data_IF_384822255089
#
_entry.id   IF_384822255089
#
_cell.length_a   1.000
_cell.length_b   1.000
_cell.length_c   1.000
_cell.angle_alpha   90.00
_cell.angle_beta   90.00
_cell.angle_gamma   90.00
#
_symmetry.space_group_name_H-M   'P 1'
#
loop_
_entity.id
_entity.type
_entity.pdbx_description
1 polymer ?
#
# COMPACT_ATOMS: atom_id res chain seq x y z
N UNK A 1 13.30 52.39 -17.42
CA UNK A 1 12.72 51.23 -16.18
C UNK A 1 12.04 50.66 -16.53
N UNK A 2 12.31 49.51 -16.56
CA UNK A 2 11.49 48.58 -16.34
C UNK A 2 11.02 47.95 -15.49
N UNK A 3 10.09 47.70 -14.45
CA UNK A 3 10.06 47.03 -13.60
C UNK A 3 9.76 45.82 -13.81
N UNK A 4 10.67 45.32 -13.25
CA UNK A 4 10.50 43.37 -13.37
C UNK A 4 9.48 43.33 -12.48
N UNK A 5 8.48 42.93 -12.42
CA UNK A 5 7.40 42.60 -11.41
C UNK A 5 8.17 41.11 -11.02
N UNK A 6 8.29 40.90 -9.65
CA UNK A 6 8.53 39.61 -9.42
C UNK A 6 7.74 38.69 -9.91
N UNK A 7 7.73 37.04 -10.20
CA UNK A 7 6.66 36.30 -10.61
C UNK A 7 6.01 36.19 -9.43
N UNK A 8 4.64 36.21 -9.44
CA UNK A 8 3.75 35.87 -8.70
C UNK A 8 3.98 34.83 -7.75
N UNK A 9 4.11 34.23 -6.69
CA UNK A 9 4.43 33.41 -5.79
C UNK A 9 3.51 32.48 -6.02
N UNK A 10 3.35 31.09 -6.99
CA UNK A 10 2.34 30.22 -7.15
C UNK A 10 1.44 30.08 -5.74
N UNK A 11 0.12 30.54 -6.23
CA UNK A 11 -0.91 29.52 -5.05
C UNK A 11 -0.85 28.68 -4.44
N UNK A 12 -0.77 28.40 -3.26
CA UNK A 12 -0.39 27.29 -2.57
C UNK A 12 -1.43 26.34 -2.94
N UNK A 13 -1.44 25.03 -2.78
CA UNK A 13 -2.67 24.16 -3.59
C UNK A 13 -3.42 23.98 -2.22
N UNK A 14 -4.94 24.04 -3.13
CA UNK A 14 -6.00 23.25 -1.70
C UNK A 14 -6.06 21.65 -1.91
N UNK A 15 -5.68 21.19 -0.01
CA UNK A 15 -6.07 20.14 0.09
C UNK A 15 -7.54 19.36 0.21
N UNK A 16 -7.90 18.65 -0.64
CA UNK A 16 -9.00 17.93 -0.25
C UNK A 16 -9.43 16.58 -0.03
N UNK A 17 -10.14 16.26 0.78
CA UNK A 17 -10.03 14.70 0.91
C UNK A 17 -10.81 13.90 0.14
N UNK A 18 -10.85 12.47 -1.06
CA UNK A 18 -12.05 12.29 -1.96
C UNK A 18 -12.55 10.95 -1.30
N UNK A 19 -13.60 10.94 -0.85
CA UNK A 19 -14.17 9.40 -0.62
C UNK A 19 -14.93 8.59 -1.66
N UNK A 20 -14.51 7.89 -2.06
CA UNK A 20 -15.62 7.22 -3.22
C UNK A 20 -16.68 6.43 -2.85
N UNK A 21 -17.58 6.42 -3.29
CA UNK A 21 -19.08 6.04 -3.94
C UNK A 21 -18.78 4.55 -2.55
N UNK A 22 -18.38 3.45 -2.47
CA UNK A 22 -18.29 2.29 -1.96
C UNK A 22 -17.99 2.67 -0.02
N UNK A 23 -17.52 4.12 -0.15
CA UNK A 23 -16.88 4.23 1.07
C UNK A 23 -17.92 5.23 1.90
N UNK A 24 -18.35 6.33 1.28
CA UNK A 24 -18.98 7.46 1.77
C UNK A 24 -20.42 7.69 2.80
N UNK A 25 -20.13 6.35 2.94
CA UNK A 25 -21.48 5.63 4.18
C UNK A 25 -20.70 5.20 5.31
N UNK A 26 -18.99 5.12 5.38
CA UNK A 26 -18.28 4.51 6.44
C UNK A 26 -18.15 6.01 7.07
N UNK A 27 -17.73 5.10 8.98
CA UNK A 27 -17.68 6.11 9.62
C UNK A 27 -16.99 5.45 10.46
N UNK A 28 -16.12 5.77 11.32
CA UNK A 28 -15.06 5.40 11.98
C UNK A 28 -13.31 5.79 11.79
N UNK A 29 -12.68 5.01 12.55
CA UNK A 29 -11.50 5.37 13.02
C UNK A 29 -10.49 5.14 11.67
N UNK A 30 -10.69 4.80 10.54
CA UNK A 30 -10.49 4.58 9.52
C UNK A 30 -10.13 5.93 8.80
N UNK A 31 -12.08 6.26 8.65
CA UNK A 31 -12.10 7.95 8.08
C UNK A 31 -11.20 8.77 8.99
N UNK A 32 -11.45 8.79 10.04
CA UNK A 32 -10.91 9.85 10.94
C UNK A 32 -9.30 9.74 10.90
N UNK A 33 -8.86 8.78 10.85
CA UNK A 33 -7.28 8.56 10.31
C UNK A 33 -7.12 8.68 9.04
N UNK A 34 -8.08 9.21 8.00
CA UNK A 34 -7.72 9.59 6.44
C UNK A 34 -7.49 11.02 6.83
N UNK A 35 -8.52 11.55 7.41
CA UNK A 35 -8.64 12.98 7.82
C UNK A 35 -7.58 13.72 8.65
N UNK A 36 -7.43 13.03 9.62
CA UNK A 36 -5.59 13.19 10.18
C UNK A 36 -4.41 12.98 9.81
N UNK A 37 -4.26 12.65 8.12
CA UNK A 37 -3.43 12.27 7.73
C UNK A 37 -3.30 13.47 6.50
N UNK A 38 -4.65 13.50 6.06
CA UNK A 38 -4.97 14.74 4.87
C UNK A 38 -4.28 16.21 5.59
N UNK A 39 -5.23 16.38 7.27
CA UNK A 39 -4.37 17.79 8.01
C UNK A 39 -2.77 17.55 7.81
N UNK A 40 -2.12 16.66 8.16
CA UNK A 40 -0.85 16.46 7.83
C UNK A 40 -0.33 16.11 6.85
N UNK A 41 -0.45 15.96 5.33
CA UNK A 41 -0.44 16.70 4.32
C UNK A 41 -0.49 18.31 3.61
N UNK A 42 -1.80 18.52 4.41
CA UNK A 42 -2.25 19.80 3.88
C UNK A 42 -0.78 21.41 4.33
N UNK A 43 -0.50 21.00 5.92
CA UNK A 43 0.43 21.17 6.67
C UNK A 43 1.61 21.12 5.69
N UNK A 44 2.12 20.00 5.52
CA UNK A 44 3.52 19.71 4.54
C UNK A 44 3.37 20.20 3.07
N UNK A 45 2.04 20.67 2.76
CA UNK A 45 1.69 21.40 1.25
C UNK A 45 1.94 22.97 1.72
N UNK A 46 1.98 23.29 2.53
CA UNK A 46 2.27 24.58 3.50
C UNK A 46 0.78 25.06 3.39
N UNK A 47 -0.07 24.64 3.42
CA UNK A 47 -1.71 24.68 3.20
C UNK A 47 -2.56 24.40 4.51
N UNK A 48 -3.94 24.66 3.88
CA UNK A 48 -4.94 23.97 5.00
C UNK A 48 -5.73 23.21 4.43
N UNK A 49 -6.29 21.78 5.00
CA UNK A 49 -7.18 20.97 4.60
C UNK A 49 -8.49 21.64 4.38
N UNK A 50 -9.19 22.37 3.22
CA UNK A 50 -10.11 22.46 2.84
C UNK A 50 -12.00 21.61 2.72
N UNK A 51 -11.45 20.46 3.50
CA UNK A 51 -12.71 19.54 3.51
C UNK A 51 -12.93 18.42 2.19
N UNK A 52 -13.94 17.78 2.78
CA UNK A 52 -13.86 16.72 1.67
C UNK A 52 -14.44 17.40 -0.20
N UNK A 53 -13.85 16.62 -0.81
CA UNK A 53 -14.23 16.86 -2.34
C UNK A 53 -16.09 17.07 -2.91
N UNK A 54 -16.38 17.72 -3.13
CA UNK A 54 -18.15 17.81 -3.45
C UNK A 54 -18.01 18.39 -4.86
N UNK A 55 -18.22 17.63 -5.77
CA UNK A 55 -18.51 17.89 -7.15
C UNK A 55 -19.56 19.00 -7.41
N UNK A 56 -20.39 19.32 -6.62
CA UNK A 56 -21.32 20.87 -6.41
C UNK A 56 -20.17 22.25 -6.49
N UNK A 57 -19.21 21.81 -5.93
CA UNK A 57 -18.13 22.75 -5.46
C UNK A 57 -17.47 23.50 -6.73
N UNK A 58 -17.08 24.97 -6.59
CA UNK A 58 -16.01 25.28 -7.54
C UNK A 58 -14.92 25.20 -6.76
N UNK A 59 -13.56 24.67 -6.82
CA UNK A 59 -12.08 24.59 -6.69
C UNK A 59 -11.37 24.83 -7.61
N UNK A 60 -10.02 25.68 -6.74
CA UNK A 60 -8.89 26.13 -7.79
C UNK A 60 -8.66 25.05 -8.77
N UNK A 61 -8.02 26.12 -9.78
CA UNK A 61 -7.34 23.77 -10.36
C UNK A 61 -5.55 23.70 -9.86
N UNK A 62 -5.36 24.18 -9.24
CA UNK A 62 -4.38 23.84 -8.27
C UNK A 62 -4.81 22.93 -6.89
N UNK A 63 -5.39 22.21 -6.87
CA UNK A 63 -6.14 21.43 -6.04
C UNK A 63 -5.28 19.85 -5.56
N UNK A 64 -5.31 19.21 -4.92
CA UNK A 64 -4.59 18.28 -4.35
C UNK A 64 -5.37 17.06 -3.23
N UNK A 65 -5.52 15.84 -3.68
CA UNK A 65 -6.62 15.02 -3.55
C UNK A 65 -5.84 14.37 -2.61
N UNK A 66 -6.42 14.01 -1.65
CA UNK A 66 -6.40 12.65 -0.74
C UNK A 66 -7.35 11.82 -0.43
N UNK A 67 -7.20 10.55 -1.46
CA UNK A 67 -8.45 9.84 -1.69
C UNK A 67 -8.09 8.56 -0.82
N UNK A 68 -9.41 7.94 -0.53
CA UNK A 68 -9.65 7.12 0.75
C UNK A 68 -9.34 5.57 -0.24
N UNK A 69 -8.81 5.33 -1.26
CA UNK A 69 -8.88 4.47 -2.24
C UNK A 69 -7.74 4.93 -3.33
N UNK A 70 -7.03 3.90 -3.80
CA UNK A 70 -6.80 4.13 -5.43
C UNK A 70 -7.69 4.35 -6.30
N UNK A 71 -7.75 5.57 -7.14
CA UNK A 71 -8.25 5.96 -8.18
C UNK A 71 -7.90 5.27 -9.60
N UNK A 72 -9.41 5.14 -10.26
CA UNK A 72 -9.43 4.75 -11.59
C UNK A 72 -8.66 5.99 -12.41
N UNK A 73 -8.46 5.67 -13.84
CA UNK A 73 -8.13 6.79 -14.64
C UNK A 73 -9.27 7.29 -15.36
N UNK A 74 -10.85 6.89 -14.91
CA UNK A 74 -12.27 7.29 -15.05
C UNK A 74 -12.56 8.19 -14.14
N UNK A 75 -11.84 8.13 -12.54
CA UNK A 75 -12.28 8.86 -11.92
C UNK A 75 -11.68 10.11 -11.94
N UNK A 76 -9.77 9.54 -12.05
CA UNK A 76 -8.76 10.63 -12.13
C UNK A 76 -8.94 12.03 -13.08
N UNK A 77 -9.26 11.22 -14.13
CA UNK A 77 -10.18 12.35 -15.57
C UNK A 77 -11.19 13.01 -14.82
N UNK A 78 -12.58 12.70 -14.34
CA UNK A 78 -13.49 13.26 -13.44
C UNK A 78 -13.23 14.11 -12.39
N UNK A 79 -12.16 14.06 -11.75
CA UNK A 79 -11.51 14.97 -10.02
C UNK A 79 -10.58 15.76 -10.87
N UNK A 80 -10.26 15.35 -12.43
CA UNK A 80 -8.98 16.46 -12.41
C UNK A 80 -7.47 16.02 -12.25
N UNK A 81 -7.43 15.06 -11.90
CA UNK A 81 -6.00 14.38 -11.43
C UNK A 81 -5.78 14.12 -12.45
N UNK A 82 -4.06 14.48 -12.74
CA UNK A 82 -3.38 14.28 -14.37
C UNK A 82 -2.12 13.57 -13.61
N UNK A 83 -1.48 13.91 -12.66
CA UNK A 83 -0.29 13.87 -12.58
C UNK A 83 -0.21 13.15 -10.64
N UNK A 84 1.34 13.02 -10.64
CA UNK A 84 1.64 12.62 -8.97
C UNK A 84 1.80 14.07 -8.30
N UNK A 85 1.17 15.11 -8.61
CA UNK A 85 1.26 16.87 -8.19
C UNK A 85 -0.14 16.99 -7.75
N UNK A 86 -1.19 15.87 -8.32
CA UNK A 86 -2.58 16.11 -8.03
C UNK A 86 -3.37 15.35 -7.06
N UNK A 87 -2.59 14.57 -6.25
CA UNK A 87 -3.14 13.96 -5.33
C UNK A 87 -2.06 12.79 -4.21
N UNK A 88 -2.44 12.50 -3.19
CA UNK A 88 -1.53 11.49 -2.38
C UNK A 88 -1.92 9.99 -2.45
N UNK A 89 -1.37 9.57 -3.36
CA UNK A 89 -1.92 8.20 -3.89
C UNK A 89 -1.63 7.90 -5.06
N UNK A 90 -2.42 6.62 -6.03
CA UNK A 90 -1.96 6.62 -6.60
C UNK A 90 -3.42 6.25 -7.73
N UNK A 91 -3.27 6.27 -9.29
CA UNK A 91 -3.87 6.23 -10.29
C UNK A 91 -3.47 4.86 -11.36
N UNK A 92 -4.78 3.92 -11.19
CA UNK A 92 -4.60 2.81 -12.12
C UNK A 92 -5.64 2.87 -13.41
N UNK A 93 -4.96 2.44 -14.51
CA UNK A 93 -5.89 1.94 -15.94
C UNK A 93 -6.86 1.55 -15.81
N UNK A 94 -7.21 0.26 -14.87
CA UNK A 94 -8.11 -0.80 -14.60
C UNK A 94 -8.25 -1.25 -12.72
N UNK A 95 -9.42 -1.38 -12.37
CA UNK A 95 -9.58 -1.40 -11.03
C UNK A 95 -9.02 -2.95 -10.62
N UNK A 96 -8.71 -3.67 -11.09
CA UNK A 96 -7.76 -5.60 -10.47
C UNK A 96 -6.39 -4.92 -10.20
N UNK A 97 -5.71 -3.60 -11.07
CA UNK A 97 -4.21 -3.69 -10.96
C UNK A 97 -4.30 -2.98 -9.59
N UNK A 98 -5.04 -2.43 -8.95
CA UNK A 98 -5.03 -1.99 -7.38
C UNK A 98 -5.86 -2.95 -6.79
N UNK A 99 -5.15 -3.63 -6.53
CA UNK A 99 -5.68 -5.56 -5.65
C UNK A 99 -4.67 -6.38 -5.46
N UNK A 100 -4.65 -7.22 -5.17
CA UNK A 100 -3.74 -8.42 -4.76
C UNK A 100 -3.54 -9.31 -5.97
N UNK A 101 -4.59 -9.55 -7.21
CA UNK A 101 -4.51 -9.87 -8.70
C UNK A 101 -3.47 -9.71 -8.96
N UNK A 102 -2.72 -8.34 -9.25
CA UNK A 102 -1.60 -7.86 -9.70
C UNK A 102 -0.57 -8.63 -9.70
N UNK A 103 -0.66 -9.01 -8.31
CA UNK A 103 0.67 -9.91 -7.84
C UNK A 103 0.83 -11.43 -8.66
N UNK A 104 -0.29 -11.82 -9.30
CA UNK A 104 0.11 -12.81 -9.89
C UNK A 104 -0.49 -12.74 -11.80
N UNK A 105 0.30 -14.11 -12.28
CA UNK A 105 -0.50 -14.51 -13.38
C UNK A 105 -1.23 -15.01 -13.17
N UNK A 106 -2.48 -14.81 -14.77
CA UNK A 106 -3.51 -16.47 -14.78
C UNK A 106 -2.64 -17.59 -14.74
N UNK A 107 -3.27 -18.74 -15.28
CA UNK A 107 -2.89 -20.07 -15.65
C UNK A 107 -2.47 -19.96 -16.94
N UNK A 108 -1.55 -20.52 -17.74
CA UNK A 108 -1.58 -20.67 -18.98
C UNK A 108 -2.81 -20.93 -19.45
N UNK A 109 -3.61 -21.97 -19.60
CA UNK A 109 -5.01 -22.39 -19.66
C UNK A 109 -6.23 -21.69 -19.57
N UNK A 110 -5.51 -20.07 -18.98
CA UNK A 110 -6.92 -19.47 -18.18
C UNK A 110 -8.52 -19.03 -19.02
N UNK A 111 -9.47 -19.69 -18.93
CA UNK A 111 -10.45 -19.41 -19.60
C UNK A 111 -10.99 -18.09 -19.06
N UNK A 112 -10.74 -17.34 -18.01
CA UNK A 112 -11.31 -16.53 -17.90
C UNK A 112 -10.06 -14.85 -17.38
N UNK A 113 -10.36 -13.43 -17.82
CA UNK A 113 -9.56 -12.64 -17.53
C UNK A 113 -10.23 -11.23 -17.60
N UNK A 114 -10.20 -10.31 -16.62
CA UNK A 114 -10.91 -8.93 -16.64
C UNK A 114 -10.04 -8.30 -17.73
N UNK A 115 -11.09 -7.22 -18.30
CA UNK A 115 -10.55 -6.26 -19.57
C UNK A 115 -9.22 -5.51 -19.06
N UNK A 116 -8.20 -5.35 -19.80
CA UNK A 116 -6.80 -5.38 -19.88
C UNK A 116 -5.98 -5.80 -18.61
N UNK A 117 -6.07 -7.16 -18.40
CA UNK A 117 -5.31 -8.37 -17.92
C UNK A 117 -3.81 -8.32 -19.19
N UNK A 118 -3.27 -8.16 -18.66
CA UNK A 118 -1.47 -7.70 -19.72
C UNK A 118 -0.85 -9.39 -18.97
N UNK A 119 -1.09 -10.71 -20.16
CA UNK A 119 -0.36 -11.68 -19.66
C UNK A 119 1.08 -11.49 -19.95
N UNK A 120 2.21 -10.65 -20.63
CA UNK A 120 3.21 -9.80 -20.56
C UNK A 120 3.67 -9.72 -19.37
N UNK A 121 2.78 -8.70 -18.31
CA UNK A 121 3.31 -8.44 -17.07
C UNK A 121 3.37 -9.73 -15.89
N UNK A 122 2.17 -10.51 -16.05
CA UNK A 122 2.53 -11.51 -15.42
C UNK A 122 3.89 -12.31 -15.36
N UNK A 123 4.15 -12.81 -16.56
CA UNK A 123 5.57 -13.09 -17.13
C UNK A 123 6.69 -12.92 -16.61
N UNK A 124 6.56 -11.05 -16.88
CA UNK A 124 7.78 -10.41 -16.37
C UNK A 124 7.73 -10.68 -14.99
N UNK A 125 6.84 -10.50 -14.46
CA UNK A 125 6.52 -10.51 -12.73
C UNK A 125 6.84 -11.76 -12.25
N UNK A 126 6.68 -13.21 -12.67
CA UNK A 126 6.64 -14.20 -12.43
C UNK A 126 7.72 -14.25 -11.47
N UNK A 127 9.00 -14.13 -11.54
CA UNK A 127 9.97 -14.26 -10.09
C UNK A 127 10.11 -13.75 -9.27
N UNK A 128 9.50 -12.44 -9.51
CA UNK A 128 9.39 -11.39 -7.83
C UNK A 128 7.87 -11.49 -7.23
N UNK A 129 7.01 -12.26 -7.44
CA UNK A 129 6.39 -12.69 -6.19
C UNK A 129 6.08 -14.37 -6.13
N UNK A 130 5.32 -14.15 -5.16
CA UNK A 130 5.29 -15.88 -4.79
C UNK A 130 4.44 -16.62 -5.60
N UNK A 131 5.02 -18.15 -5.50
CA UNK A 131 4.18 -18.96 -6.55
C UNK A 131 2.64 -19.05 -6.29
N UNK A 132 1.86 -18.55 -7.58
CA UNK A 132 0.61 -18.56 -7.26
C UNK A 132 -0.01 -18.02 -8.54
N UNK A 133 -1.68 -17.86 -8.27
CA UNK A 133 -2.41 -17.48 -9.90
C UNK A 133 -3.44 -16.63 -9.39
N UNK A 134 -3.69 -15.90 -10.19
CA UNK A 134 -4.93 -15.09 -10.60
C UNK A 134 -5.76 -15.93 -11.65
N UNK A 135 -7.15 -15.87 -10.40
CA UNK A 135 -8.18 -16.76 -10.84
C UNK A 135 -9.82 -15.87 -11.49
N UNK A 136 -10.68 -16.18 -12.04
CA UNK A 136 -11.82 -15.25 -12.52
C UNK A 136 -12.90 -16.55 -12.75
N UNK A 137 -12.62 -17.87 -13.15
CA UNK A 137 -13.47 -18.61 -12.83
C UNK A 137 -13.27 -20.05 -12.02
N UNK A 138 -14.01 -20.68 -11.82
CA UNK A 138 -13.94 -21.82 -10.38
C UNK A 138 -12.86 -22.78 -11.49
N UNK A 139 -12.70 -23.11 -12.54
CA UNK A 139 -11.84 -24.09 -13.08
C UNK A 139 -10.26 -23.45 -13.18
N UNK A 140 -10.40 -22.38 -13.47
CA UNK A 140 -8.92 -21.87 -13.68
C UNK A 140 -8.65 -21.72 -11.66
N UNK A 141 -8.76 -21.30 -11.23
CA UNK A 141 -9.10 -21.21 -9.39
C UNK A 141 -8.49 -22.92 -9.33
N UNK A 142 -9.33 -24.17 -9.35
CA UNK A 142 -9.16 -25.45 -9.23
C UNK A 142 -7.85 -25.37 -9.83
N UNK A 143 -7.45 -25.35 -10.85
CA UNK A 143 -6.33 -25.65 -11.59
C UNK A 143 -5.17 -25.02 -11.28
N UNK A 144 -5.13 -23.73 -10.89
CA UNK A 144 -3.96 -22.90 -10.06
C UNK A 144 -3.52 -23.96 -8.93
N UNK A 145 -4.63 -24.19 -7.98
CA UNK A 145 -4.94 -25.00 -6.81
C UNK A 145 -3.77 -26.29 -6.85
N UNK A 146 -4.13 -27.06 -8.28
CA UNK A 146 -3.61 -28.45 -8.43
C UNK A 146 -3.04 -28.46 -8.56
N UNK A 147 -2.21 -27.42 -9.05
CA UNK A 147 -0.64 -26.88 -9.65
C UNK A 147 0.38 -27.09 -8.53
N UNK A 148 -0.12 -26.32 -6.93
CA UNK A 148 0.66 -25.99 -6.42
C UNK A 148 0.09 -26.68 -4.65
N UNK A 149 -0.59 -27.48 -4.67
CA UNK A 149 -0.88 -28.39 -3.76
C UNK A 149 0.37 -29.60 -3.41
N UNK A 150 1.06 -29.90 -4.64
CA UNK A 150 2.54 -30.79 -4.80
C UNK A 150 3.04 -29.91 -3.69
N UNK A 151 3.23 -29.06 -3.23
CA UNK A 151 4.62 -28.13 -2.75
C UNK A 151 3.89 -27.27 -1.64
N UNK A 152 2.38 -28.27 -1.14
CA UNK A 152 2.01 -27.67 0.51
C UNK A 152 0.43 -26.83 0.06
N UNK A 153 0.16 -26.77 1.41
CA UNK A 153 -1.37 -25.87 1.18
C UNK A 153 -1.13 -24.85 0.61
N UNK A 154 -2.42 -24.19 0.01
CA UNK A 154 -2.90 -23.01 -0.85
C UNK A 154 -3.42 -21.80 -0.25
N UNK A 155 -2.92 -20.44 -0.23
CA UNK A 155 -4.29 -19.37 0.33
C UNK A 155 -4.81 -18.82 -0.47
N UNK A 156 -5.97 -18.60 -0.13
CA UNK A 156 -6.59 -18.31 -1.30
C UNK A 156 -6.85 -16.26 -0.50
N UNK A 157 -7.12 -15.48 -1.63
CA UNK A 157 -6.95 -14.03 -0.69
C UNK A 157 -7.83 -13.28 -1.89
N UNK A 158 -9.06 -12.72 -1.28
CA UNK A 158 -9.84 -12.06 -1.84
C UNK A 158 -9.18 -10.33 -2.21
N UNK A 159 -9.59 -9.75 -3.51
CA UNK A 159 -8.77 -8.81 -3.86
C UNK A 159 -8.58 -7.82 -2.91
N UNK A 160 -9.66 -7.62 -2.40
CA UNK A 160 -9.79 -6.31 -2.04
C UNK A 160 -9.52 -6.35 -0.12
N UNK A 161 -9.09 -7.31 0.20
CA UNK A 161 -9.08 -7.82 1.76
C UNK A 161 -8.08 -6.79 2.22
N UNK A 162 -8.25 -6.56 3.68
CA UNK A 162 -7.30 -5.13 3.98
C UNK A 162 -6.80 -5.82 5.36
N UNK A 163 -5.61 -5.82 5.76
CA UNK A 163 -4.71 -6.23 7.05
C UNK A 163 -5.15 -7.69 7.03
N UNK A 164 -4.63 -8.24 6.36
CA UNK A 164 -4.91 -10.11 6.20
C UNK A 164 -6.74 -10.87 6.32
N UNK A 165 -7.54 -9.52 6.60
CA UNK A 165 -8.85 -9.88 6.40
C UNK A 165 -9.13 -10.76 4.85
N UNK A 166 -10.39 -11.89 4.40
CA UNK A 166 -10.55 -12.19 3.41
C UNK A 166 -9.28 -13.29 2.84
N UNK A 167 -8.38 -14.04 3.86
CA UNK A 167 -7.89 -15.12 3.86
C UNK A 167 -8.13 -15.94 4.11
N UNK A 168 -8.02 -17.03 3.30
CA UNK A 168 -8.04 -18.73 3.82
C UNK A 168 -7.51 -19.01 3.38
N UNK A 169 -6.86 -20.59 4.18
CA UNK A 169 -6.16 -21.56 4.04
C UNK A 169 -6.84 -23.11 3.85
N UNK A 170 -6.83 -23.42 2.04
CA UNK A 170 -6.79 -24.84 1.84
C UNK A 170 -6.11 -25.58 1.74
N UNK A 171 -6.31 -26.88 1.87
CA UNK A 171 -5.32 -28.23 1.71
C UNK A 171 -5.79 -29.18 0.65
N UNK A 172 -6.96 -29.02 0.43
CA UNK A 172 -7.56 -29.97 -0.51
C UNK A 172 -8.88 -28.93 -1.41
N UNK A 173 -9.28 -29.81 -2.16
CA UNK A 173 -10.32 -29.58 -3.32
C UNK A 173 -11.95 -29.30 -2.62
N UNK A 174 -12.03 -30.01 -1.23
CA UNK A 174 -13.28 -29.45 -0.82
C UNK A 174 -13.43 -28.70 0.14
N UNK A 175 -12.09 -27.86 0.27
CA UNK A 175 -12.18 -27.09 0.78
C UNK A 175 -11.97 -25.56 0.37
N UNK A 176 -11.21 -26.10 -1.11
CA UNK A 176 -11.37 -24.91 -2.09
C UNK A 176 -13.01 -24.81 -2.26
N UNK A 177 -13.40 -25.81 -3.41
CA UNK A 177 -14.81 -25.77 -3.69
C UNK A 177 -15.68 -24.71 -2.49
N UNK A 178 -15.58 -25.78 -1.22
CA UNK A 178 -16.35 -24.51 -0.45
C UNK A 178 -15.97 -23.44 0.09
N UNK A 179 -14.80 -22.97 -0.30
CA UNK A 179 -14.69 -21.32 0.25
C UNK A 179 -15.13 -20.36 -1.50
N UNK A 180 -14.99 -20.91 -2.57
CA UNK A 180 -15.67 -20.63 -3.88
C UNK A 180 -17.19 -20.68 -3.74
N UNK A 181 -17.77 -21.40 -3.23
CA UNK A 181 -19.43 -21.31 -3.02
C UNK A 181 -19.84 -20.64 -2.22
N UNK A 182 -18.73 -20.58 -0.93
CA UNK A 182 -19.09 -19.00 -0.12
C UNK A 182 -18.85 -17.97 -0.84
N UNK A 183 -18.30 -17.20 -1.99
CA UNK A 183 -17.80 -16.48 -2.83
C UNK A 183 -18.73 -16.28 -3.71
N UNK A 184 -19.47 -17.50 -4.34
CA UNK A 184 -20.20 -17.22 -5.76
C UNK A 184 -19.54 -16.78 -7.01
N UNK A 185 -20.39 -17.57 -7.69
CA UNK A 185 -19.52 -18.19 -9.15
C UNK A 185 -19.43 -16.12 -9.77
N UNK A 186 -20.89 -15.21 -9.40
CA UNK A 186 -20.93 -13.92 -10.02
C UNK A 186 -19.65 -13.07 -9.24
N UNK A 187 -19.31 -13.35 -8.30
CA UNK A 187 -18.51 -12.36 -7.54
C UNK A 187 -17.36 -12.85 -8.21
N UNK A 188 -16.77 -13.75 -8.26
CA UNK A 188 -15.53 -14.79 -8.54
C UNK A 188 -16.00 -14.16 -9.93
N UNK A 189 -16.68 -14.01 -11.18
CA UNK A 189 -16.17 -13.52 -12.36
C UNK A 189 -15.42 -12.04 -12.08
N UNK A 190 -16.66 -11.32 -11.43
CA UNK A 190 -16.34 -9.94 -11.26
C UNK A 190 -15.11 -9.56 -10.66
N UNK A 191 -14.40 -9.95 -9.59
CA UNK A 191 -13.48 -9.97 -8.88
C UNK A 191 -12.39 -10.58 -8.97
N UNK A 192 -12.57 -11.89 -9.03
CA UNK A 192 -11.15 -12.73 -9.14
C UNK A 192 -10.75 -12.93 -7.16
N UNK A 193 -10.25 -14.31 -7.56
CA UNK A 193 -9.44 -14.69 -6.48
C UNK A 193 -8.03 -14.87 -6.86
N UNK A 194 -6.69 -14.07 -5.71
CA UNK A 194 -5.32 -14.77 -5.90
C UNK A 194 -5.31 -16.44 -4.97
N UNK A 195 -4.94 -17.11 -5.88
CA UNK A 195 -4.58 -18.58 -5.28
C UNK A 195 -2.97 -18.86 -5.38
N UNK A 196 -2.48 -18.52 -4.30
CA UNK A 196 -0.83 -18.57 -3.99
C UNK A 196 -0.53 -19.58 -3.23
N UNK A 197 0.86 -20.23 -3.24
CA UNK A 197 1.94 -20.86 -2.05
C UNK A 197 1.39 -20.09 -0.66
N UNK A 198 0.89 -21.08 0.59
CA UNK A 198 1.28 -20.47 1.66
C UNK A 198 2.60 -20.90 2.09
N UNK A 199 3.26 -20.15 2.70
CA UNK A 199 4.30 -19.97 3.40
C UNK A 199 4.36 -19.74 5.19
N UNK A 200 4.77 -20.94 5.78
CA UNK A 200 5.35 -21.02 7.13
C UNK A 200 5.95 -19.51 7.62
N UNK A 201 6.20 -19.39 9.07
CA UNK A 201 6.89 -18.13 9.35
C UNK A 201 7.07 -17.39 8.56
N UNK A 202 6.15 -16.84 7.71
CA UNK A 202 6.43 -15.31 7.12
C UNK A 202 6.53 -13.64 7.90
N UNK A 203 7.11 -13.26 7.39
CA UNK A 203 7.86 -12.12 7.79
C UNK A 203 7.67 -10.90 6.56
N UNK A 204 6.65 -9.93 7.32
CA UNK A 204 6.17 -9.03 6.36
C UNK A 204 7.17 -7.77 5.89
N UNK A 205 7.82 -7.69 4.89
CA UNK A 205 8.25 -6.32 4.59
C UNK A 205 7.54 -5.14 3.85
N UNK A 206 7.05 -4.11 4.26
CA UNK A 206 6.98 -3.04 3.28
C UNK A 206 8.10 -2.33 2.57
N UNK A 207 7.95 -2.38 1.39
CA UNK A 207 9.14 -1.26 0.44
C UNK A 207 8.08 -0.66 -0.44
N UNK A 208 8.63 0.84 0.04
CA UNK A 208 7.77 1.45 -0.60
C UNK A 208 8.52 3.32 -0.91
N UNK A 209 7.97 4.26 -1.62
CA UNK A 209 8.36 5.44 -2.20
C UNK A 209 7.25 6.58 -2.16
N UNK A 210 7.32 7.44 -1.15
CA UNK A 210 6.78 8.48 -1.16
C UNK A 210 6.91 10.09 -2.11
N UNK A 211 6.29 10.62 -2.68
CA UNK A 211 6.47 11.74 -3.31
C UNK A 211 5.70 13.33 -2.94
N UNK A 212 5.79 13.99 -2.39
CA UNK A 212 5.06 15.26 -2.26
C UNK A 212 5.88 16.31 -2.24
N UNK A 213 5.09 17.30 -3.65
CA UNK A 213 6.22 18.51 -4.08
C UNK A 213 7.79 17.75 -4.96
N UNK A 214 8.60 18.60 -3.69
CA UNK A 214 9.53 18.08 -3.75
C UNK A 214 10.64 17.69 -3.30
N UNK A 215 9.97 16.97 -2.16
CA UNK A 215 9.99 15.72 -1.28
C UNK A 215 9.86 14.07 -2.01
N UNK A 216 11.21 13.26 -1.68
CA UNK A 216 10.82 12.14 -2.18
C UNK A 216 11.91 11.14 -0.65
N UNK A 217 10.60 10.13 -0.28
CA UNK A 217 11.30 9.65 0.40
C UNK A 217 10.84 7.84 0.18
N UNK A 218 11.79 7.27 0.34
CA UNK A 218 11.94 5.86 0.07
C UNK A 218 12.11 4.96 1.69
N UNK A 219 11.95 3.70 1.48
CA UNK A 219 11.97 2.81 2.60
C UNK A 219 12.05 1.13 2.58
N UNK A 220 12.51 0.97 3.37
CA UNK A 220 11.68 -0.36 4.07
C UNK A 220 11.44 -0.60 5.41
N UNK A 221 11.10 -1.61 5.55
CA UNK A 221 10.59 -1.80 6.86
C UNK A 221 10.12 -3.57 7.27
N UNK A 222 9.91 -3.70 8.89
CA UNK A 222 9.21 -5.14 8.82
C UNK A 222 7.67 -4.38 9.31
N UNK A 223 6.81 -5.39 8.87
CA UNK A 223 5.46 -4.88 9.44
C UNK A 223 5.10 -6.23 10.86
N UNK A 224 4.38 -5.66 11.55
CA UNK A 224 4.14 -5.76 13.01
C UNK A 224 2.56 -6.55 13.10
N UNK A 225 2.08 -7.58 13.21
CA UNK A 225 0.83 -8.34 13.73
C UNK A 225 0.53 -7.50 15.44
N UNK A 226 -0.58 -7.61 15.43
CA UNK A 226 -1.12 -7.35 16.59
C UNK A 226 -2.31 -8.03 16.93
N UNK A 227 -3.03 -8.22 17.97
CA UNK A 227 -4.44 -8.47 18.59
C UNK A 227 -5.34 -7.96 18.09
N UNK A 228 -6.52 -7.63 17.92
CA UNK A 228 -7.79 -7.18 17.97
C UNK A 228 -8.73 -7.30 19.07
N UNK A 229 -9.62 -6.41 19.48
CA UNK A 229 -10.26 -6.70 20.70
C UNK A 229 -11.12 -8.05 20.30
N UNK A 230 -11.21 -8.69 18.98
CA UNK A 230 -11.93 -10.00 18.96
C UNK A 230 -10.90 -11.00 18.84
N UNK A 231 -9.76 -10.97 19.59
CA UNK A 231 -8.86 -11.76 19.80
C UNK A 231 -7.85 -12.53 18.23
N UNK A 232 -8.04 -11.51 17.00
CA UNK A 232 -7.93 -11.93 15.93
C UNK A 232 -6.50 -11.12 15.92
N UNK A 233 -5.71 -11.79 14.68
CA UNK A 233 -4.59 -11.81 14.29
C UNK A 233 -4.89 -10.51 13.15
N UNK A 234 -4.25 -9.25 13.21
CA UNK A 234 -4.56 -8.22 12.98
C UNK A 234 -3.21 -7.38 12.24
N UNK A 235 -2.88 -6.28 11.16
CA UNK A 235 -1.95 -5.27 10.75
C UNK A 235 -1.90 -4.56 12.33
N UNK A 236 -0.48 -4.79 12.81
CA UNK A 236 -0.38 -3.76 13.98
C UNK A 236 0.81 -2.19 13.94
N UNK A 237 0.83 -2.16 12.85
CA UNK A 237 2.26 -1.26 12.00
C UNK A 237 3.29 -1.53 11.37
N UNK A 238 4.71 -0.79 11.60
CA UNK A 238 5.04 -1.08 10.83
C UNK A 238 6.73 -0.28 11.43
N UNK A 239 7.85 -0.85 11.79
CA UNK A 239 9.00 0.17 11.51
C UNK A 239 9.58 0.05 10.33
N UNK A 240 9.94 1.56 10.41
CA UNK A 240 11.01 1.47 8.56
C UNK A 240 11.96 2.09 8.84
N UNK A 241 12.80 1.76 7.74
CA UNK A 241 14.28 2.59 7.82
C UNK A 241 13.79 3.32 6.61
N UNK A 242 14.32 4.94 6.33
CA UNK A 242 13.35 5.88 5.36
C UNK A 242 14.81 6.68 5.08
N UNK A 243 15.00 6.40 3.55
CA UNK A 243 15.95 7.42 3.06
C UNK A 243 15.42 8.70 2.41
N UNK A 244 15.84 9.43 2.26
CA UNK A 244 15.82 10.91 1.97
C UNK A 244 16.11 10.68 0.32
N UNK A 245 15.28 10.93 -0.76
CA UNK A 245 15.54 10.05 -2.20
C UNK A 245 14.66 9.04 -2.08
N UNK A 246 15.29 8.34 -3.76
CA UNK A 246 14.57 7.15 -4.62
C UNK A 246 14.60 5.84 -4.04
N UNK A 247 14.20 4.92 -5.05
CA UNK A 247 14.46 3.97 -4.82
C UNK A 247 15.96 3.25 -5.12
N UNK A 248 16.78 4.19 -5.70
CA UNK A 248 17.90 4.21 -5.94
C UNK A 248 18.48 4.43 -4.73
N UNK A 249 18.13 5.13 -4.09
CA UNK A 249 18.96 5.75 -2.79
C UNK A 249 18.68 4.29 -1.63
N UNK A 250 17.53 4.06 -1.91
CA UNK A 250 17.23 2.77 -0.66
C UNK A 250 18.10 1.27 -1.14
N UNK A 251 18.01 1.32 -2.15
CA UNK A 251 19.10 0.16 -3.21
C UNK A 251 20.56 0.43 -2.60
N UNK A 252 20.88 1.55 -2.27
CA UNK A 252 22.30 1.62 -1.72
C UNK A 252 22.68 1.51 -0.08
N UNK A 253 21.34 0.97 0.84
CA UNK A 253 21.38 1.28 1.96
C UNK A 253 22.28 -0.28 2.03
N UNK A 254 23.22 -0.07 3.31
CA UNK A 254 24.14 -1.70 3.56
C UNK A 254 23.18 -2.18 4.42
N UNK A 255 22.04 -3.00 4.09
CA UNK A 255 21.66 -3.94 4.46
C UNK A 255 21.79 -5.66 4.37
N UNK A 256 21.21 -6.31 5.20
CA UNK A 256 21.32 -8.06 5.11
C UNK A 256 20.59 -8.35 3.77
N UNK A 257 20.81 -9.48 3.01
CA UNK A 257 20.47 -9.95 1.82
C UNK A 257 19.02 -10.28 1.58
N UNK A 258 18.98 -10.66 2.41
CA UNK A 258 17.31 -10.79 2.47
C UNK A 258 16.29 -9.32 2.70
N UNK A 259 16.84 -8.44 2.85
CA UNK A 259 16.28 -7.01 2.91
C UNK A 259 16.59 -6.79 1.38
N UNK A 260 18.12 -6.99 0.90
CA UNK A 260 18.50 -6.14 -0.08
C UNK A 260 17.54 -7.17 -1.44
N UNK A 261 17.55 -8.30 -1.04
CA UNK A 261 16.44 -9.15 -2.19
C UNK A 261 14.71 -8.72 -2.33
N UNK A 262 14.45 -8.36 -0.59
CA UNK A 262 12.89 -8.00 -0.74
C UNK A 262 12.62 -6.33 -1.59
N UNK A 263 14.02 -5.26 -1.49
CA UNK A 263 14.06 -4.15 -1.85
C UNK A 263 14.12 -4.11 -3.49
N UNK A 264 14.95 -5.31 -4.15
CA UNK A 264 15.22 -5.87 -5.27
C UNK A 264 14.28 -6.15 -6.02
N UNK A 265 13.14 -6.65 -5.86
CA UNK A 265 11.83 -7.21 -5.95
C UNK A 265 10.78 -6.22 -6.27
N UNK A 266 10.63 -5.67 -5.00
CA UNK A 266 9.87 -4.47 -4.94
C UNK A 266 9.75 -3.63 -6.37
N UNK A 267 10.82 -3.02 -6.37
CA UNK A 267 11.89 -2.06 -7.28
C UNK A 267 11.32 -2.49 -8.79
N UNK A 268 11.84 -4.13 -8.97
CA UNK A 268 11.14 -4.79 -9.80
C UNK A 268 9.87 -4.43 -10.55
N UNK A 269 8.87 -5.27 -9.82
CA UNK A 269 7.49 -4.83 -9.55
C UNK A 269 7.09 -3.36 -9.88
N UNK A 270 7.82 -2.63 -9.14
CA UNK A 270 7.11 -1.50 -9.30
C UNK A 270 7.63 -0.86 -10.72
N UNK A 271 8.72 -1.15 -11.36
CA UNK A 271 9.03 -0.61 -12.68
C UNK A 271 8.34 -1.43 -13.81
N UNK A 272 8.10 -2.78 -13.97
CA UNK A 272 6.91 -3.63 -14.11
C UNK A 272 5.79 -2.92 -14.54
N UNK A 273 5.14 -2.53 -13.91
CA UNK A 273 3.65 -1.75 -13.16
C UNK A 273 3.67 -0.53 -13.83
N UNK A 274 4.92 0.47 -13.86
CA UNK A 274 4.85 1.70 -15.04
C UNK A 274 5.11 1.27 -15.96
N UNK A 275 6.09 0.29 -16.96
CA UNK A 275 5.96 0.10 -18.13
C UNK A 275 4.62 -0.72 -18.27
N UNK A 276 4.23 -1.74 -17.88
CA UNK A 276 3.42 -2.46 -18.61
C UNK A 276 1.50 -1.94 -18.47
N UNK A 277 1.37 -1.58 -17.76
CA UNK A 277 0.14 -0.39 -16.98
C UNK A 277 0.65 0.98 -17.83
N UNK A 278 0.04 1.03 -18.85
CA UNK A 278 -0.24 2.47 -19.58
C UNK A 278 -1.76 3.71 -18.73
N UNK A 279 -1.00 4.16 -17.94
CA UNK A 279 -1.85 5.68 -17.54
C UNK A 279 -1.68 4.94 -16.12
N UNK A 280 -0.92 4.26 -15.66
CA UNK A 280 -0.76 4.21 -14.20
C UNK A 280 0.15 5.18 -13.93
N UNK A 281 -0.16 6.10 -12.59
CA UNK A 281 0.77 6.63 -11.78
C UNK A 281 0.74 6.68 -10.23
N UNK A 282 1.65 6.88 -9.43
CA UNK A 282 1.38 7.23 -8.13
C UNK A 282 2.29 8.35 -7.28
N UNK A 283 1.86 8.76 -6.56
CA UNK A 283 2.71 9.75 -5.01
C UNK A 283 2.93 8.84 -4.10
N UNK A 284 2.09 7.93 -3.79
CA UNK A 284 2.69 6.73 -2.86
C UNK A 284 2.86 5.68 -3.49
N UNK A 285 3.39 5.07 -3.18
CA UNK A 285 4.06 3.45 -3.47
C UNK A 285 3.90 2.51 -2.61
N UNK A 286 3.37 1.95 -2.20
CA UNK A 286 4.49 0.49 -0.98
C UNK A 286 3.82 -0.98 -1.47
N UNK A 287 4.89 -2.28 -1.22
CA UNK A 287 4.36 -3.16 -1.66
C UNK A 287 4.65 -3.72 -0.36
N UNK A 288 4.06 -4.78 -0.25
CA UNK A 288 4.26 -5.66 0.71
C UNK A 288 4.87 -7.07 0.48
N UNK A 289 6.55 -7.15 0.64
CA UNK A 289 7.05 -8.45 0.28
C UNK A 289 6.93 -9.54 1.55
N UNK A 290 6.76 -10.53 1.41
CA UNK A 290 6.74 -11.71 1.92
C UNK A 290 9.04 -11.94 1.69
N UNK A 291 9.06 -12.69 3.31
CA UNK A 291 10.21 -13.36 3.16
C UNK A 291 9.62 -14.86 4.44
N UNK A 292 9.82 -16.05 3.60
CA UNK A 292 9.09 -16.87 4.25
C UNK A 292 9.88 -18.87 3.64
N UNK A 293 9.77 -19.29 4.21
CA UNK A 293 9.62 -20.82 3.93
C UNK A 293 8.38 -21.45 3.93
N UNK A 294 8.42 -22.38 2.60
CA UNK A 294 7.33 -23.46 2.25
C UNK A 294 7.38 -24.42 3.25
N UNK A 295 6.15 -24.94 3.05
CA UNK A 295 5.99 -26.42 3.96
C UNK A 295 7.33 -27.87 3.52
N UNK A 296 8.12 -27.25 2.52
CA UNK A 296 9.20 -28.32 1.93
C UNK A 296 10.65 -27.69 3.13
N UNK A 297 10.36 -26.43 3.57
CA UNK A 297 11.33 -25.76 4.00
C UNK A 297 11.88 -24.87 3.10
N UNK A 298 11.42 -24.58 1.63
CA UNK A 298 12.04 -23.91 0.76
C UNK A 298 11.80 -22.40 0.96
N UNK A 299 13.11 -21.74 0.56
CA UNK A 299 12.86 -20.00 1.55
C UNK A 299 12.53 -19.32 0.10
N UNK A 300 11.21 -18.30 -0.14
CA UNK A 300 10.83 -17.86 -0.73
C UNK A 300 10.70 -15.97 0.06
N UNK A 301 10.90 -15.02 -1.15
CA UNK A 301 10.80 -14.05 -1.24
C UNK A 301 10.06 -13.55 -2.44
N UNK A 302 9.02 -12.87 -2.27
CA UNK A 302 7.99 -12.49 -3.57
C UNK A 302 7.11 -11.01 -2.51
N UNK A 303 6.67 -10.53 -3.47
CA UNK A 303 5.62 -9.27 -3.53
C UNK A 303 4.36 -10.12 -3.24
N UNK A 304 4.17 -9.84 -2.41
CA UNK A 304 2.39 -10.42 -1.80
C UNK A 304 1.33 -9.31 -2.65
N UNK A 305 1.42 -8.41 -2.27
CA UNK A 305 0.60 -6.98 -2.63
C UNK A 305 1.35 -5.64 -3.23
N UNK A 306 -0.03 -4.61 -3.09
CA UNK A 306 0.60 -3.30 -3.21
C UNK A 306 -0.54 -2.09 -2.48
N UNK A 307 -0.37 -1.45 -2.19
CA UNK A 307 -0.85 -0.27 -1.75
C UNK A 307 -0.85 1.13 -2.35
N UNK A 308 -1.45 1.48 -3.08
CA UNK A 308 -0.95 3.04 -3.85
C UNK A 308 -2.65 3.96 -3.23
N UNK A 309 -2.35 3.60 -2.15
CA UNK A 309 -3.77 4.89 -0.76
C UNK A 309 -2.88 5.51 -0.01
N UNK A 310 -3.47 5.89 0.84
CA UNK A 310 -3.38 6.13 2.36
C UNK A 310 -3.96 5.05 3.10
N UNK A 311 -2.57 4.32 3.88
CA UNK A 311 -2.35 3.29 4.80
C UNK A 311 -1.80 3.18 5.76
N UNK A 312 -1.21 1.86 6.43
CA UNK A 312 -0.73 1.63 7.71
C UNK A 312 0.60 1.70 7.71
N UNK A 313 1.25 2.91 6.55
CA UNK A 313 2.61 3.31 6.58
C UNK A 313 2.91 4.61 6.72
N UNK A 314 1.70 5.19 6.25
CA UNK A 314 1.52 7.05 6.03
C UNK A 314 1.36 7.55 6.94
N UNK A 315 1.55 7.31 8.35
CA UNK A 315 1.97 7.98 9.43
C UNK A 315 3.28 8.13 9.33
N UNK A 316 4.10 7.09 9.29
CA UNK A 316 5.94 7.19 9.15
C UNK A 316 5.96 8.17 8.18
N UNK A 317 5.88 7.70 7.52
CA UNK A 317 6.04 8.60 5.61
C UNK A 317 6.18 9.92 5.94
N UNK A 318 4.99 10.10 6.30
CA UNK A 318 4.75 12.02 6.35
C UNK A 318 5.10 12.05 7.41
N UNK A 319 5.88 11.49 8.97
CA UNK A 319 6.57 12.00 9.62
C UNK A 319 8.27 12.04 9.05
N UNK A 320 8.83 10.81 8.44
CA UNK A 320 10.05 11.28 7.55
C UNK A 320 10.27 12.41 6.93
N UNK A 321 9.16 12.31 5.88
CA UNK A 321 9.18 13.79 5.55
C UNK A 321 9.12 15.12 5.83
N UNK A 322 8.38 15.17 7.10
CA UNK A 322 8.79 16.41 7.73
C UNK A 322 10.07 16.87 8.64
N UNK A 323 10.71 15.89 9.50
CA UNK A 323 12.22 15.64 9.11
C UNK A 323 13.38 16.19 7.84
N UNK A 324 13.01 15.39 6.73
CA UNK A 324 14.46 15.44 5.56
C UNK A 324 13.51 17.08 4.84
N UNK A 325 12.13 17.71 5.48
CA UNK A 325 11.98 19.30 5.35
C UNK A 325 12.87 19.75 5.62
N UNK A 326 12.79 19.76 7.50
CA UNK A 326 13.15 20.42 8.70
C UNK A 326 15.18 20.74 8.56
N UNK A 327 15.56 19.22 8.03
CA UNK A 327 16.82 19.43 8.03
C UNK A 327 17.40 18.44 6.90
N UNK A 328 17.62 19.37 5.43
CA UNK A 328 18.09 18.37 3.83
C UNK A 328 19.55 18.02 4.26
N UNK A 329 20.26 17.75 5.20
CA UNK A 329 21.36 16.91 6.13
C UNK A 329 21.04 15.31 6.42
N UNK A 330 19.51 15.59 6.95
CA UNK A 330 19.24 13.86 7.04
C UNK A 330 18.87 13.24 6.11
N UNK A 331 20.01 12.23 5.67
CA UNK A 331 19.46 11.26 4.77
C UNK A 331 18.73 10.32 4.55
N UNK A 332 18.83 9.31 6.34
CA UNK A 332 17.85 8.51 6.88
C UNK A 332 17.50 8.73 8.12
N UNK A 333 16.17 8.26 8.37
CA UNK A 333 15.35 8.43 9.65
C UNK A 333 14.81 7.09 9.65
N UNK A 334 14.45 6.60 11.37
CA UNK A 334 13.41 5.55 12.10
C UNK A 334 12.29 6.07 11.92
N UNK A 335 11.25 5.43 11.50
CA UNK A 335 10.07 6.01 11.64
C UNK A 335 9.14 4.53 11.75
N UNK A 336 8.39 5.01 12.45
CA UNK A 336 7.42 3.80 12.76
C UNK A 336 6.02 4.24 12.71
N UNK A 337 4.70 2.90 12.87
CA UNK A 337 3.31 3.33 13.14
C UNK A 337 2.73 2.30 13.50
N UNK A 338 2.04 2.77 14.53
CA UNK A 338 1.49 1.61 15.78
C UNK A 338 0.12 1.40 15.73
N UNK A 339 -0.97 0.62 15.57
CA UNK A 339 -2.20 0.57 15.62
C UNK A 339 -2.26 -0.54 16.37
N UNK A 340 -3.20 -0.11 17.52
CA UNK A 340 -3.11 -1.13 19.19
C UNK A 340 -4.22 -1.08 19.35
N UNK A 341 -4.82 -1.79 20.00
CA UNK A 341 -6.16 -1.97 20.37
C UNK A 341 -6.48 -2.62 21.89
N UNK A 342 -7.49 -1.58 22.94
CA UNK A 342 -7.80 -1.84 24.23
C UNK A 342 -7.35 -0.23 24.65
N UNK A 343 -8.07 -0.62 26.11
CA UNK A 343 -8.66 0.99 26.76
C UNK A 343 -7.38 1.74 27.36
N UNK A 344 -5.83 0.65 27.60
CA UNK A 344 -4.90 1.17 28.20
C UNK A 344 -3.13 1.72 27.43
N UNK A 345 -3.62 1.50 26.20
CA UNK A 345 -2.55 1.76 24.83
C UNK A 345 -1.75 2.94 25.36
N UNK A 346 -0.43 2.37 25.77
CA UNK A 346 0.77 3.22 26.39
C UNK A 346 1.35 3.84 25.09
N UNK A 347 1.20 5.01 24.92
CA UNK A 347 1.48 6.09 24.06
C UNK A 347 3.26 6.55 24.00
N UNK A 348 4.76 6.23 23.31
CA UNK A 348 5.51 6.52 23.99
C UNK A 348 5.67 8.37 23.77
N UNK A 349 6.02 8.62 24.51
CA UNK A 349 6.84 10.53 24.59
C UNK A 349 7.15 10.92 22.91
N UNK A 350 6.68 11.76 22.90
CA UNK A 350 6.63 12.09 21.31
C UNK A 350 6.19 11.47 20.12
N UNK A 351 5.39 11.03 20.47
CA UNK A 351 4.40 10.44 19.43
C UNK A 351 3.39 11.17 18.98
N UNK A 352 3.08 11.25 17.45
CA UNK A 352 2.07 11.93 16.96
C UNK A 352 1.39 10.85 16.78
N UNK A 353 -0.13 10.97 17.75
CA UNK A 353 -1.43 10.47 17.44
C UNK A 353 -2.17 10.88 16.13
N UNK A 354 -2.57 9.80 15.79
CA UNK A 354 -3.44 10.20 14.49
C UNK A 354 -4.78 9.80 14.79
N UNK A 355 -4.88 8.69 15.77
CA UNK A 355 -6.89 8.71 15.95
C UNK A 355 -6.27 7.70 17.70
N UNK A 356 -7.21 8.15 18.42
CA UNK A 356 -7.47 7.63 19.89
C UNK A 356 -8.83 8.10 19.97
N UNK A 357 -9.73 6.69 20.28
CA UNK A 357 -10.95 6.15 20.50
C UNK A 357 -11.34 5.27 20.53
N UNK A 358 -13.07 4.79 20.49
CA UNK A 358 -13.62 4.01 20.46
C UNK A 358 -14.51 3.72 19.10
N UNK A 359 -14.04 2.93 18.48
CA UNK A 359 -14.59 2.60 16.97
C UNK A 359 -15.80 2.01 17.50
N UNK A 360 -16.86 1.84 16.39
CA UNK A 360 -17.98 1.14 16.98
C UNK A 360 -18.12 -0.18 16.66
N UNK A 361 -17.10 -0.57 15.53
CA UNK A 361 -16.84 -1.93 14.93
C UNK A 361 -15.25 -2.93 15.55
N UNK A 362 -14.71 -1.55 15.71
CA UNK A 362 -13.26 -2.28 16.37
C UNK A 362 -13.02 -2.12 17.75
N UNK A 363 -13.86 -1.29 18.46
CA UNK A 363 -13.40 -0.86 19.84
C UNK A 363 -13.07 -0.24 20.17
N UNK A 364 -12.14 -0.03 21.24
CA UNK A 364 -11.27 0.66 21.77
C UNK A 364 -9.65 0.79 20.83
N UNK A 365 -9.49 1.65 20.25
CA UNK A 365 -7.97 1.82 18.99
C UNK A 365 -6.90 2.88 19.29
N UNK A 366 -5.99 2.73 19.35
CA UNK A 366 -5.05 3.32 18.89
C UNK A 366 -4.11 3.77 17.87
N UNK A 367 -3.89 4.77 17.11
CA UNK A 367 -2.57 4.36 16.25
C UNK A 367 -1.99 5.98 16.10
N UNK A 368 -0.76 5.64 15.88
CA UNK A 368 0.76 6.75 16.08
C UNK A 368 1.20 5.93 15.41
N UNK A 369 2.34 7.21 15.24
CA UNK A 369 3.97 7.25 14.45
C UNK A 369 4.68 7.64 15.63
N UNK A 370 5.88 7.76 15.33
CA UNK A 370 6.94 8.10 15.92
C UNK A 370 7.83 8.19 14.50
N UNK A 371 8.93 9.05 15.12
CA UNK A 371 9.78 9.43 14.07
C UNK A 371 11.38 9.70 14.67
N UNK A 372 12.66 9.10 14.51
CA UNK A 372 13.92 9.12 15.36
C UNK A 372 14.69 9.39 14.14
N UNK A 373 15.68 10.66 14.88
CA UNK A 373 16.64 11.17 14.16
C UNK A 373 17.79 10.58 14.48
N UNK A 374 18.66 9.86 15.16
CA UNK A 374 19.67 9.40 15.74
C UNK A 374 20.08 8.04 15.41
N UNK A 375 19.36 7.31 15.15
CA UNK A 375 19.16 6.16 14.52
C UNK A 375 20.85 5.70 13.35
N UNK A 376 20.75 6.51 12.21
CA UNK A 376 21.47 6.69 11.18
C UNK A 376 22.11 7.95 10.96
N UNK A 377 23.11 8.26 11.90
CA UNK A 377 23.89 9.02 11.03
C UNK A 377 25.12 8.12 10.09
N UNK A 378 25.06 8.63 8.75
CA UNK A 378 26.01 7.64 8.06
C UNK A 378 27.22 8.19 8.45
N UNK A 379 27.65 6.62 8.42
CA UNK A 379 29.15 6.52 8.51
C UNK A 379 30.16 7.46 7.99
N UNK A 380 30.65 8.89 8.34
CA UNK A 380 31.00 9.27 8.27
C UNK A 380 32.66 8.63 7.90
N UNK A 381 32.66 8.44 6.58
CA UNK A 381 34.18 7.55 6.46
C UNK A 381 33.56 7.44 4.81
N UNK A 382 35.07 7.80 4.07
CA UNK A 382 36.42 8.22 4.43
C UNK A 382 36.42 9.76 2.78
#
# INVERSE_FOLDING_TARGET
MKVRLSPARPALPVVLVYRGQRKTDQTGHEVETLWALARQIAELKGTTLAGEFNASDAYPAHRYLVPDDTLTLTQARKLGVRSVRDLFGGVVPFPFVATKLIAHALPDDAQASPPGWSRVFGEHTASLVLPGHSAFSRDDACNAARMLWPQGHVRIKRPYGIGGAGQSLVADMNELEAELDALGDATLRAEGIVVERQLDSIETLSVGQVTLDDLVASYYGVQHLTVNNHGHHVYGGTDLVVVHGGFDMLAQLDVTSDIHEAISKARAFDAAVQNDYAGFFASRRNYDVAWGIDAQGVRHCGVLEQSWRVGGATGAELGALRMFRADPRVYAVRASTRELYGDDVQVPDGACIVYRGVDARAGAITKYYTVDRHTLQGSSGI
#
